data_IF_318296739708
#
_entry.id   IF_318296739708
#
_cell.length_a   1.000
_cell.length_b   1.000
_cell.length_c   1.000
_cell.angle_alpha   90.00
_cell.angle_beta   90.00
_cell.angle_gamma   90.00
#
_symmetry.space_group_name_H-M   'P 1'
#
loop_
_entity.id
_entity.type
_entity.pdbx_description
1 polymer ?
#
# COMPACT_ATOMS: atom_id res chain seq x y z
N UNK A 1 -0.69 2.44 4.33
CA UNK A 1 -1.20 3.17 3.44
C UNK A 1 -1.90 2.63 2.67
N UNK A 2 -2.60 2.70 1.89
CA UNK A 2 -2.55 2.05 0.53
C UNK A 2 -1.71 2.43 -0.34
N UNK A 3 -0.99 1.51 -1.22
CA UNK A 3 0.03 1.32 -2.46
C UNK A 3 -0.42 0.71 -3.50
N UNK A 4 -0.04 0.95 -5.08
CA UNK A 4 0.00 0.53 -5.97
C UNK A 4 1.61 -0.48 -6.02
N UNK A 5 1.86 -1.57 -5.99
CA UNK A 5 3.39 -1.94 -6.37
C UNK A 5 3.79 -2.14 -7.81
N UNK A 6 4.85 -1.30 -7.86
CA UNK A 6 5.35 -1.11 -9.21
C UNK A 6 6.47 -2.09 -9.22
N UNK A 7 7.32 -1.94 -8.58
CA UNK A 7 8.36 -2.94 -8.75
C UNK A 7 9.15 -3.01 -7.62
N UNK A 8 9.40 -4.58 -7.43
CA UNK A 8 9.66 -5.54 -6.18
C UNK A 8 11.34 -5.64 -6.30
N UNK A 9 12.16 -5.19 -5.81
CA UNK A 9 13.67 -5.22 -5.84
C UNK A 9 13.50 -6.55 -5.12
N UNK A 10 15.24 -6.81 -4.25
CA UNK A 10 15.74 -7.50 -3.40
C UNK A 10 15.86 -6.83 -2.39
N UNK A 11 15.81 -5.96 -2.47
CA UNK A 11 16.13 -5.26 -0.26
C UNK A 11 15.22 -4.31 -0.60
N UNK A 12 14.74 -3.70 -1.47
CA UNK A 12 13.44 -2.43 -1.24
C UNK A 12 12.46 -2.55 -2.59
N UNK A 13 11.42 -2.24 -2.28
CA UNK A 13 9.96 -2.14 -3.10
C UNK A 13 9.72 -0.71 -3.37
N UNK A 14 9.52 -0.40 -4.82
CA UNK A 14 8.87 0.87 -5.33
C UNK A 14 6.83 1.10 -4.77
N UNK A 15 6.85 1.20 -4.64
CA UNK A 15 5.17 1.59 -4.75
C UNK A 15 4.63 3.22 -4.94
N UNK A 16 3.92 3.21 -5.09
CA UNK A 16 3.27 4.61 -5.26
C UNK A 16 2.29 4.15 -4.39
N UNK A 17 2.08 5.20 -3.90
CA UNK A 17 1.08 5.89 -2.66
C UNK A 17 -0.01 6.02 -2.93
N UNK A 18 -1.21 5.41 -2.48
CA UNK A 18 -2.68 5.64 -3.45
C UNK A 18 -3.54 6.27 -2.09
N UNK A 19 -4.20 7.16 -2.22
CA UNK A 19 -5.69 8.17 -2.03
C UNK A 19 -6.76 7.51 -2.33
N UNK A 20 -7.97 7.77 -1.03
CA UNK A 20 -9.15 7.50 -1.80
C UNK A 20 -9.95 9.26 -1.77
N UNK A 21 -10.09 10.16 -2.55
CA UNK A 21 -10.98 11.15 -2.68
C UNK A 21 -12.52 10.59 -2.53
N UNK A 22 -13.19 11.95 -1.59
CA UNK A 22 -14.51 12.12 -1.55
C UNK A 22 -15.08 11.75 -2.68
N UNK A 23 -15.29 11.52 -4.08
CA UNK A 23 -16.38 11.18 -4.66
C UNK A 23 -15.31 9.42 -4.97
N UNK A 24 -14.92 8.77 -4.12
CA UNK A 24 -14.52 7.51 -3.52
C UNK A 24 -13.55 6.89 -5.10
N UNK A 25 -12.42 7.83 -5.58
CA UNK A 25 -11.57 7.18 -6.41
C UNK A 25 -10.34 7.31 -5.97
N UNK A 26 -10.01 6.03 -6.86
CA UNK A 26 -8.13 6.05 -6.24
C UNK A 26 -7.15 7.13 -7.09
N UNK A 27 -6.61 7.79 -6.34
CA UNK A 27 -5.87 8.74 -6.75
C UNK A 27 -4.09 8.49 -6.50
N UNK A 28 -3.42 8.32 -7.17
CA UNK A 28 -1.72 8.23 -7.06
C UNK A 28 -1.40 9.70 -6.34
N UNK A 29 -0.85 9.46 -5.60
CA UNK A 29 -0.51 10.72 -4.55
C UNK A 29 1.39 10.87 -4.77
N UNK A 30 2.27 9.76 -4.90
CA UNK A 30 3.58 10.06 -5.15
C UNK A 30 4.07 8.69 -5.19
N UNK A 31 5.43 8.73 -5.23
CA UNK A 31 6.07 7.22 -5.51
C UNK A 31 7.05 6.98 -4.51
N UNK A 32 7.35 6.05 -3.41
CA UNK A 32 7.90 5.89 -2.41
C UNK A 32 8.71 4.83 -2.71
N UNK A 33 9.77 4.57 -1.97
CA UNK A 33 10.73 3.32 -2.28
C UNK A 33 10.84 3.22 -0.79
N UNK A 34 10.42 1.86 -0.26
CA UNK A 34 10.26 1.44 1.17
C UNK A 34 11.33 -0.12 1.10
N UNK A 35 12.00 -0.05 2.18
CA UNK A 35 13.04 -0.91 2.64
C UNK A 35 12.30 -2.18 3.20
N UNK A 36 12.31 -3.54 2.00
CA UNK A 36 12.22 -4.30 3.03
C UNK A 36 13.43 -5.09 3.66
N UNK A 37 12.32 -6.26 4.47
CA UNK A 37 13.25 -6.71 5.37
C UNK A 37 13.92 -7.74 5.32
N UNK A 38 14.97 -7.72 5.79
CA UNK A 38 16.29 -8.66 4.99
C UNK A 38 15.92 -10.16 4.93
N UNK A 39 15.12 -10.47 6.46
CA UNK A 39 14.75 -11.49 6.67
C UNK A 39 13.52 -12.11 6.20
N UNK A 40 12.56 -11.72 5.90
CA UNK A 40 10.89 -11.73 5.50
C UNK A 40 10.81 -11.76 4.16
N UNK A 41 11.07 -12.60 3.41
CA UNK A 41 10.93 -12.56 1.82
C UNK A 41 8.87 -12.91 1.74
N UNK A 42 8.49 -13.10 2.23
CA UNK A 42 6.85 -13.45 2.31
C UNK A 42 6.32 -12.01 1.96
N UNK A 43 6.41 -10.84 2.68
CA UNK A 43 6.36 -9.62 2.29
C UNK A 43 6.76 -9.29 0.82
N UNK A 44 7.79 -9.65 0.39
CA UNK A 44 8.06 -9.39 -1.23
C UNK A 44 7.32 -10.52 -2.02
N UNK A 45 7.12 -11.63 -1.82
CA UNK A 45 6.17 -12.35 -2.68
C UNK A 45 4.88 -11.82 -2.57
N UNK A 46 4.62 -11.65 -1.46
CA UNK A 46 2.90 -10.74 -1.43
C UNK A 46 2.71 -9.85 -2.22
N UNK A 47 3.68 -8.78 -2.64
CA UNK A 47 3.49 -7.28 -2.66
C UNK A 47 4.33 -7.84 -4.28
N UNK A 48 4.83 -9.17 -4.79
CA UNK A 48 4.60 -9.28 -5.99
C UNK A 48 3.29 -10.17 -7.12
N UNK A 49 2.70 -10.87 -6.14
CA UNK A 49 1.60 -11.50 -6.32
C UNK A 49 0.37 -10.19 -6.62
N UNK A 50 0.35 -9.49 -6.13
CA UNK A 50 -0.72 -8.09 -6.23
C UNK A 50 -0.54 -7.14 -6.80
N UNK A 51 -0.59 -6.20 -7.30
CA UNK A 51 -0.82 -5.19 -7.90
C UNK A 51 -0.85 -4.07 -6.75
N UNK A 52 -2.00 -3.88 -6.48
CA UNK A 52 -2.10 -3.35 -4.90
C UNK A 52 -1.86 -3.89 -3.79
N UNK A 53 -1.71 -3.20 -2.61
CA UNK A 53 -1.01 -3.61 -1.59
C UNK A 53 -1.55 -2.49 -0.39
N UNK A 54 -2.31 -3.06 0.68
CA UNK A 54 -1.86 -2.52 2.06
C UNK A 54 -0.59 -2.25 2.59
N UNK A 55 0.20 -1.35 2.54
CA UNK A 55 1.58 -1.20 3.20
C UNK A 55 1.18 -0.36 4.88
N UNK A 56 2.03 -1.60 5.85
CA UNK A 56 2.11 -0.68 6.76
C UNK A 56 3.92 -0.96 6.72
N UNK A 57 4.20 0.37 7.43
CA UNK A 57 5.58 0.95 7.77
C UNK A 57 5.76 1.59 8.59
N UNK A 58 6.86 1.18 8.90
CA UNK A 58 7.63 1.67 10.49
C UNK A 58 8.57 2.95 10.00
N UNK A 59 8.11 4.44 10.78
CA UNK A 59 9.01 4.82 10.88
C UNK A 59 10.10 4.60 11.53
N UNK A 60 11.17 4.47 10.85
CA UNK A 60 12.63 4.24 10.96
C UNK A 60 12.95 5.64 12.23
N UNK A 61 13.85 5.07 12.96
CA UNK A 61 14.73 5.91 13.88
C UNK A 61 15.85 5.80 12.83
N UNK A 62 16.06 7.14 12.75
CA UNK A 62 17.76 7.64 12.07
C UNK A 62 17.95 6.69 10.91
N UNK A 63 17.71 7.35 9.13
CA UNK A 63 18.66 7.41 8.45
C UNK A 63 17.80 6.72 7.61
N UNK A 64 17.60 4.92 7.65
CA UNK A 64 17.27 3.87 6.68
C UNK A 64 16.13 4.02 6.16
N UNK A 65 14.74 4.95 6.12
CA UNK A 65 13.73 5.31 5.39
C UNK A 65 12.41 4.38 6.14
N UNK A 66 11.68 4.73 5.68
CA UNK A 66 10.60 4.06 6.30
C UNK A 66 10.65 2.02 5.74
N UNK A 67 10.63 1.71 6.93
CA UNK A 67 10.86 -0.17 5.99
C UNK A 67 9.16 -0.50 6.31
N UNK A 68 8.78 -1.66 5.78
CA UNK A 68 8.01 -2.19 5.96
C UNK A 68 8.18 -3.29 6.97
N UNK A 69 6.83 -3.00 7.68
CA UNK A 69 6.82 -4.12 8.95
C UNK A 69 5.71 -5.19 8.28
N UNK A 70 4.65 -5.02 7.14
CA UNK A 70 3.64 -5.67 6.88
C UNK A 70 3.14 -5.10 5.57
N UNK A 71 2.98 -6.05 4.52
CA UNK A 71 2.14 -6.22 3.20
C UNK A 71 0.72 -7.08 3.29
N UNK A 72 0.00 -6.40 2.81
CA UNK A 72 -1.59 -7.69 2.36
C UNK A 72 -1.44 -6.86 1.01
N UNK A 73 -1.42 -8.37 -0.10
CA UNK A 73 -2.17 -8.09 -0.94
C UNK A 73 -3.52 -7.52 -1.11
N UNK A 74 -4.00 -6.51 -2.06
CA UNK A 74 -5.19 -6.35 -2.23
C UNK A 74 -5.49 -7.00 -3.60
N UNK A 75 -6.27 -7.82 -3.64
CA UNK A 75 -7.11 -8.22 -5.13
C UNK A 75 -8.04 -6.90 -5.39
N UNK A 76 -8.48 -6.39 -6.81
CA UNK A 76 -8.85 -5.64 -7.39
C UNK A 76 -10.63 -5.32 -6.42
N UNK A 77 -11.12 -6.37 -6.33
CA UNK A 77 -12.37 -7.41 -5.58
C UNK A 77 -12.35 -6.39 -4.00
N UNK A 78 -10.85 -6.85 -2.96
CA UNK A 78 -10.70 -6.05 -2.25
C UNK A 78 -11.19 -4.53 -1.93
N UNK A 79 -10.16 -3.83 -3.00
CA UNK A 79 -10.04 -2.38 -3.80
C UNK A 79 -11.35 -1.95 -3.35
N UNK A 80 -12.13 -2.60 -4.51
CA UNK A 80 -13.31 -1.95 -4.50
C UNK A 80 -14.18 -2.21 -3.47
N UNK A 81 -14.41 -3.41 -2.60
CA UNK A 81 -14.98 -3.41 -1.46
C UNK A 81 -14.82 -1.92 -0.32
N UNK A 82 -13.25 -1.85 -0.17
CA UNK A 82 -12.85 -0.88 0.45
C UNK A 82 -12.96 0.71 -0.08
N UNK A 83 -13.20 0.49 -1.48
CA UNK A 83 -13.69 1.93 -2.56
C UNK A 83 -15.23 2.41 -1.78
N UNK A 84 -15.94 0.94 -1.53
CA UNK A 84 -17.80 1.21 -1.71
C UNK A 84 -17.85 1.52 -0.28
N UNK A 85 -17.23 1.01 0.79
CA UNK A 85 -17.01 0.88 2.00
C UNK A 85 -16.43 2.65 2.51
N UNK A 86 -15.80 3.01 1.80
CA UNK A 86 -15.09 4.33 2.14
C UNK A 86 -16.12 5.93 1.60
N UNK A 87 -17.29 4.84 0.34
CA UNK A 87 -18.35 6.21 0.00
C UNK A 87 -19.40 5.59 1.02
N UNK A 88 -19.68 5.11 1.39
CA UNK A 88 -20.67 4.76 2.77
C UNK A 88 -20.65 5.43 3.36
N UNK A 89 -19.49 5.49 4.06
CA UNK A 89 -18.92 5.90 5.52
C UNK A 89 -19.08 7.49 5.56
N UNK A 90 -18.80 8.19 4.05
CA UNK A 90 -19.19 9.60 3.21
C UNK A 90 -20.30 10.11 3.58
N UNK A 91 -20.94 8.99 2.80
CA UNK A 91 -22.53 9.74 2.19
C UNK A 91 -23.50 9.31 3.82
N UNK A 92 -22.85 8.41 5.15
CA UNK A 92 -24.02 8.19 6.46
C UNK A 92 -22.95 9.22 6.90
N UNK A 93 -22.36 10.31 6.84
CA UNK A 93 -22.43 11.45 7.52
C UNK A 93 -22.94 12.83 6.89
N UNK A 94 -24.25 12.55 6.24
CA UNK A 94 -25.21 13.41 5.76
C UNK A 94 -26.56 13.50 6.29
#
# INVERSE_FOLDING_TARGET
>A
MLAKVNSVGKNSVNVTELDIDDFGSVIPLKNVDLVLPSNDDSISLTLKASPYAAVFTQDGKDEQGSMIILARGMSLEDLNKEKEHTIDKVHKRK
#
